data_IF_746605935760
#
_entry.id   IF_746605935760
#
_cell.length_a   1.000
_cell.length_b   1.000
_cell.length_c   1.000
_cell.angle_alpha   90.00
_cell.angle_beta   90.00
_cell.angle_gamma   90.00
#
_symmetry.space_group_name_H-M   'P 1'
#
loop_
_entity.id
_entity.type
_entity.pdbx_description
1 polymer ?
#
# COMPACT_ATOMS: atom_id res chain seq x y z
N UNK A 1 -54.69 6.18 -8.82
CA UNK A 1 -55.20 6.73 -10.04
C UNK A 1 -53.94 7.20 -10.75
N UNK A 2 -54.16 7.26 -12.23
CA UNK A 2 -53.56 7.80 -12.88
C UNK A 2 -51.62 7.73 -13.13
N UNK A 3 -51.31 6.83 -13.82
CA UNK A 3 -51.78 6.36 -14.88
C UNK A 3 -49.86 6.16 -15.76
N UNK A 4 -49.65 4.64 -16.33
CA UNK A 4 -48.35 4.04 -16.81
C UNK A 4 -48.45 4.77 -18.42
N UNK A 5 -47.09 5.61 -18.52
CA UNK A 5 -46.81 5.79 -19.84
C UNK A 5 -45.41 4.58 -20.43
N UNK A 6 -45.64 3.80 -21.34
CA UNK A 6 -44.53 2.74 -22.23
C UNK A 6 -44.51 3.72 -22.86
N UNK A 7 -43.34 4.04 -23.45
CA UNK A 7 -43.24 4.03 -25.14
C UNK A 7 -41.85 3.15 -25.69
N UNK A 8 -42.55 2.28 -26.29
CA UNK A 8 -42.06 0.87 -27.10
C UNK A 8 -41.58 2.18 -28.47
N UNK A 9 -40.15 2.28 -29.40
CA UNK A 9 -40.02 2.58 -30.56
C UNK A 9 -39.53 1.58 -30.99
N UNK A 10 -39.70 0.90 -32.56
CA UNK A 10 -39.28 0.10 -33.12
C UNK A 10 -38.18 0.60 -34.05
N UNK A 11 -38.18 -0.66 -34.83
CA UNK A 11 -37.05 -0.66 -35.91
C UNK A 11 -37.44 -0.05 -36.90
N UNK A 12 -36.29 0.24 -37.71
CA UNK A 12 -36.28 0.37 -39.01
C UNK A 12 -35.45 0.23 -39.84
N UNK A 13 -35.21 -1.06 -40.64
CA UNK A 13 -34.11 -1.76 -41.91
C UNK A 13 -34.53 -1.02 -42.79
N UNK A 14 -33.32 -0.21 -43.69
CA UNK A 14 -33.45 0.15 -45.01
C UNK A 14 -32.28 0.01 -45.20
N UNK A 15 -32.50 -1.09 -46.47
CA UNK A 15 -30.98 -1.35 -47.47
C UNK A 15 -31.26 -0.17 -48.67
N UNK A 16 -29.85 0.30 -48.62
CA UNK A 16 -29.56 1.10 -50.05
C UNK A 16 -28.30 0.95 -50.56
N UNK A 17 -27.98 -0.31 -51.74
CA UNK A 17 -26.68 -0.58 -52.33
C UNK A 17 -26.63 1.09 -53.39
N UNK A 18 -25.87 1.35 -53.60
CA UNK A 18 -25.07 1.21 -55.02
C UNK A 18 -23.99 2.86 -55.48
N UNK A 19 -22.64 2.36 -55.42
CA UNK A 19 -21.76 2.23 -56.43
C UNK A 19 -21.53 4.48 -56.06
N UNK A 20 -19.70 4.10 -55.64
CA UNK A 20 -19.25 5.04 -55.92
C UNK A 20 -17.45 4.84 -55.51
N UNK A 21 -16.66 3.97 -56.59
CA UNK A 21 -15.60 4.03 -56.40
C UNK A 21 -14.75 5.29 -56.87
N UNK A 22 -14.28 6.05 -56.65
CA UNK A 22 -13.39 6.90 -56.21
C UNK A 22 -13.29 8.26 -55.46
N UNK A 23 -12.68 7.61 -54.19
CA UNK A 23 -11.81 8.33 -52.82
C UNK A 23 -11.12 7.64 -52.17
N UNK A 24 -10.14 7.07 -52.41
CA UNK A 24 -9.12 6.37 -52.04
C UNK A 24 -8.23 6.41 -51.85
N UNK A 25 -7.44 7.33 -51.74
CA UNK A 25 -6.09 7.90 -51.83
C UNK A 25 -5.90 9.06 -50.90
N UNK A 26 -6.77 10.09 -50.08
CA UNK A 26 -6.26 10.88 -49.18
C UNK A 26 -6.59 10.88 -48.05
N UNK A 27 -7.67 10.03 -47.54
CA UNK A 27 -7.70 9.54 -46.15
C UNK A 27 -6.55 8.36 -45.45
N UNK A 28 -6.08 8.01 -46.29
CA UNK A 28 -4.73 7.04 -45.62
C UNK A 28 -3.92 7.34 -45.00
N UNK A 29 -3.24 9.21 -45.39
CA UNK A 29 -2.30 10.10 -44.99
C UNK A 29 -2.61 10.42 -43.37
N UNK A 30 -4.45 11.08 -43.35
CA UNK A 30 -4.23 11.33 -42.16
C UNK A 30 -4.28 10.52 -41.10
N UNK A 31 -4.85 8.82 -41.43
CA UNK A 31 -5.01 8.14 -40.61
C UNK A 31 -3.60 7.35 -39.91
N UNK A 32 -2.10 7.48 -41.04
CA UNK A 32 -1.47 6.91 -40.58
C UNK A 32 -0.46 7.83 -39.90
N UNK A 33 -0.61 9.86 -39.96
CA UNK A 33 0.11 10.03 -39.48
C UNK A 33 -0.45 10.61 -37.50
N UNK A 34 -1.67 10.59 -37.64
CA UNK A 34 -2.15 9.85 -36.15
C UNK A 34 -2.19 8.68 -35.65
N UNK A 35 -1.63 7.88 -35.87
CA UNK A 35 -1.15 6.59 -35.54
C UNK A 35 0.19 6.46 -35.19
N UNK A 36 0.77 7.83 -36.15
CA UNK A 36 2.19 8.17 -35.69
C UNK A 36 2.39 8.41 -34.81
N UNK A 37 1.15 9.49 -34.45
CA UNK A 37 0.99 10.91 -33.61
C UNK A 37 1.08 10.39 -31.81
N UNK A 38 0.27 9.27 -32.47
CA UNK A 38 0.43 8.43 -30.84
C UNK A 38 1.22 7.27 -30.64
N UNK A 39 1.86 6.33 -31.64
CA UNK A 39 3.10 5.77 -30.95
C UNK A 39 4.13 6.66 -30.64
N UNK A 40 4.18 7.92 -31.18
CA UNK A 40 4.74 8.71 -30.45
C UNK A 40 5.05 9.28 -28.57
N UNK A 41 3.65 9.58 -28.61
CA UNK A 41 3.22 10.09 -27.67
C UNK A 41 3.68 8.60 -26.10
N UNK A 42 3.04 7.61 -27.00
CA UNK A 42 3.27 6.52 -26.10
C UNK A 42 4.75 6.42 -26.24
N UNK A 43 5.16 6.23 -26.53
CA UNK A 43 7.03 5.83 -26.43
C UNK A 43 7.75 7.13 -25.61
N UNK A 44 7.21 8.09 -25.95
CA UNK A 44 7.62 9.39 -25.08
C UNK A 44 7.45 9.43 -23.50
N UNK A 45 6.26 8.47 -23.30
CA UNK A 45 5.89 8.25 -22.18
C UNK A 45 6.35 7.19 -21.43
N UNK A 46 6.24 5.61 -22.05
CA UNK A 46 7.60 4.98 -21.68
C UNK A 46 8.29 5.47 -21.30
N UNK A 47 9.62 6.38 -21.95
CA UNK A 47 10.73 6.60 -21.99
C UNK A 47 10.67 7.76 -20.46
N UNK A 48 9.99 8.54 -20.50
CA UNK A 48 9.91 9.42 -19.45
C UNK A 48 9.78 8.46 -18.08
N UNK A 49 9.06 7.22 -17.89
CA UNK A 49 8.84 6.59 -16.82
C UNK A 49 9.69 5.70 -16.95
N UNK A 50 10.39 4.89 -17.68
CA UNK A 50 11.54 4.63 -17.75
C UNK A 50 12.89 5.63 -16.89
N UNK A 51 12.76 6.90 -17.44
CA UNK A 51 13.51 7.91 -16.34
C UNK A 51 13.63 8.03 -15.14
N UNK A 52 12.59 8.11 -14.84
CA UNK A 52 12.07 8.34 -13.56
C UNK A 52 12.00 6.96 -12.67
N UNK A 53 11.58 6.32 -13.10
CA UNK A 53 12.38 5.00 -12.38
C UNK A 53 13.58 4.33 -11.95
N UNK A 54 13.96 5.16 -13.09
CA UNK A 54 16.20 4.84 -12.80
C UNK A 54 16.10 5.46 -12.24
N UNK A 55 15.89 6.85 -11.38
CA UNK A 55 16.46 7.83 -11.07
C UNK A 55 16.47 7.76 -9.28
N UNK A 56 15.44 6.83 -9.01
CA UNK A 56 15.57 6.00 -7.68
C UNK A 56 15.96 4.91 -7.26
N UNK A 57 16.36 3.84 -8.40
CA UNK A 57 16.74 2.66 -8.14
C UNK A 57 17.62 2.28 -7.37
N UNK A 58 17.03 1.33 -6.58
CA UNK A 58 18.12 0.51 -5.95
C UNK A 58 17.85 1.73 -4.47
N UNK A 59 17.31 3.14 -4.29
CA UNK A 59 17.42 4.02 -3.72
C UNK A 59 17.03 3.46 -1.66
N UNK A 60 16.14 2.06 -1.49
CA UNK A 60 16.21 1.63 0.17
C UNK A 60 17.47 0.98 0.57
N UNK A 61 18.22 0.78 -0.34
CA UNK A 61 19.67 0.48 -0.05
C UNK A 61 20.51 1.49 0.69
N UNK A 62 20.45 3.03 0.79
CA UNK A 62 20.67 3.91 1.20
C UNK A 62 20.24 3.92 2.61
N UNK A 63 18.94 3.20 2.96
CA UNK A 63 18.33 3.47 4.04
C UNK A 63 19.06 2.71 5.51
N UNK A 64 19.91 3.38 6.37
CA UNK A 64 20.04 3.03 7.73
C UNK A 64 18.76 2.78 8.58
N UNK A 65 18.58 1.94 8.72
CA UNK A 65 17.22 1.28 9.53
C UNK A 65 17.06 1.94 10.67
N UNK A 66 18.60 1.80 11.75
CA UNK A 66 18.45 2.04 13.02
C UNK A 66 18.52 3.22 13.29
N UNK A 67 18.15 4.35 12.00
CA UNK A 67 17.84 5.59 12.14
C UNK A 67 16.73 6.43 11.69
N UNK A 68 15.24 5.40 11.28
CA UNK A 68 14.62 4.92 10.76
C UNK A 68 13.69 6.30 11.48
N UNK A 69 13.40 5.83 12.25
CA UNK A 69 12.15 7.27 13.22
C UNK A 69 13.01 8.55 13.24
N UNK A 70 14.44 8.90 12.97
CA UNK A 70 14.31 9.94 12.93
C UNK A 70 14.86 10.89 11.90
N UNK A 71 14.83 9.82 10.58
CA UNK A 71 14.15 10.62 9.16
C UNK A 71 13.01 10.21 8.88
N UNK A 72 11.99 9.25 9.75
CA UNK A 72 10.96 9.43 9.82
C UNK A 72 10.20 10.84 10.17
N UNK A 73 10.68 11.53 11.56
CA UNK A 73 10.75 13.11 12.16
C UNK A 73 11.08 13.66 11.20
N UNK A 74 12.39 14.26 10.83
CA UNK A 74 12.55 14.63 10.04
C UNK A 74 11.79 14.95 8.75
N UNK A 75 11.65 14.06 8.18
CA UNK A 75 10.90 14.03 6.63
C UNK A 75 9.37 14.51 6.66
N UNK A 76 8.55 14.37 8.27
CA UNK A 76 7.23 14.32 8.40
C UNK A 76 7.49 16.15 8.90
N UNK A 77 8.45 16.25 9.26
CA UNK A 77 8.59 17.84 9.50
C UNK A 77 8.52 18.92 8.23
N UNK A 78 9.81 18.15 7.51
CA UNK A 78 9.93 18.90 6.05
C UNK A 78 8.69 19.25 5.37
N UNK A 79 7.45 17.97 5.46
CA UNK A 79 6.47 18.40 4.39
C UNK A 79 5.27 19.30 5.15
N UNK A 80 5.39 19.20 6.72
CA UNK A 80 4.61 20.58 6.97
C UNK A 80 5.64 21.24 7.10
N UNK A 81 6.50 22.08 7.06
CA UNK A 81 6.84 23.13 6.55
C UNK A 81 7.21 23.40 5.50
N UNK A 82 6.93 22.57 4.22
CA UNK A 82 6.61 22.77 2.32
C UNK A 82 5.90 21.77 2.49
N UNK A 83 4.34 23.02 2.69
CA UNK A 83 3.08 21.78 2.19
C UNK A 83 2.51 22.33 0.20
N UNK A 84 3.86 22.92 -0.01
CA UNK A 84 3.91 22.88 -1.49
C UNK A 84 4.77 22.29 -2.93
N UNK A 85 5.29 21.75 -1.65
CA UNK A 85 6.68 20.80 -1.90
C UNK A 85 5.90 19.65 -3.16
N UNK A 86 6.81 19.43 -4.29
CA UNK A 86 6.50 18.14 -4.81
C UNK A 86 7.21 16.71 -4.51
N UNK A 87 6.40 15.92 -5.15
CA UNK A 87 6.73 14.54 -4.82
C UNK A 87 8.60 14.43 -5.13
N UNK A 88 9.10 14.95 -6.18
CA UNK A 88 10.70 15.32 -6.22
C UNK A 88 10.89 15.61 -5.14
N UNK A 89 10.68 16.92 -4.81
CA UNK A 89 11.24 17.79 -3.73
C UNK A 89 11.53 16.96 -2.59
N UNK A 90 10.52 15.89 -2.17
CA UNK A 90 10.00 15.42 -0.77
C UNK A 90 11.07 13.60 -1.06
N UNK A 91 10.99 13.23 -2.44
CA UNK A 91 11.95 12.00 -2.18
C UNK A 91 13.56 12.80 -2.18
N UNK A 92 13.58 13.96 -3.11
CA UNK A 92 15.10 14.25 -2.87
C UNK A 92 15.99 14.53 -1.61
N UNK A 93 14.72 15.06 -0.81
CA UNK A 93 14.99 15.75 0.31
C UNK A 93 15.46 14.43 1.41
N UNK A 94 14.33 13.57 1.67
CA UNK A 94 14.46 11.78 2.06
C UNK A 94 15.62 11.23 1.67
N UNK A 95 16.09 11.21 0.43
CA UNK A 95 17.89 10.62 0.30
C UNK A 95 18.74 11.62 0.54
N UNK A 96 19.08 12.98 0.62
CA UNK A 96 19.57 13.60 1.93
C UNK A 96 19.88 13.47 2.91
N UNK A 97 18.74 12.68 3.19
CA UNK A 97 18.36 12.41 5.24
C UNK A 97 19.05 11.15 5.27
N UNK A 98 18.91 10.80 4.03
CA UNK A 98 19.61 9.23 4.32
C UNK A 98 20.87 9.11 4.12
N UNK A 99 21.67 10.03 3.24
CA UNK A 99 23.08 10.04 3.31
C UNK A 99 23.66 10.57 4.40
N UNK A 100 22.96 11.85 5.20
CA UNK A 100 23.57 12.34 6.58
C UNK A 100 23.11 10.96 7.91
N UNK A 101 22.48 10.97 7.80
CA UNK A 101 22.04 9.42 8.97
C UNK A 101 23.21 8.08 8.70
N UNK A 102 23.73 8.07 7.34
CA UNK A 102 24.84 6.77 6.99
C UNK A 102 26.36 7.89 7.39
N UNK A 103 26.34 8.93 7.01
CA UNK A 103 27.49 9.54 7.75
C UNK A 103 27.99 9.83 8.70
N UNK A 104 27.01 9.70 9.39
CA UNK A 104 27.20 9.72 10.90
C UNK A 104 27.76 8.74 11.86
N UNK A 105 27.56 7.64 11.08
CA UNK A 105 27.63 6.39 11.62
C UNK A 105 29.14 5.70 11.19
N UNK A 106 29.96 6.39 10.40
CA UNK A 106 31.37 6.23 10.30
C UNK A 106 32.12 6.72 11.62
N UNK A 107 31.17 7.60 12.24
CA UNK A 107 31.99 8.17 13.69
C UNK A 107 32.14 7.07 14.82
N UNK A 108 30.57 6.76 15.21
CA UNK A 108 29.86 5.46 16.17
C UNK A 108 30.38 4.21 15.87
N UNK A 109 31.39 3.93 16.15
CA UNK A 109 31.94 2.56 16.10
C UNK A 109 31.71 1.51 17.26
N UNK A 110 30.81 1.86 18.56
CA UNK A 110 30.31 1.33 19.41
C UNK A 110 28.57 1.22 19.96
N UNK A 111 28.06 1.47 19.71
CA UNK A 111 26.94 1.45 19.66
C UNK A 111 25.85 0.37 19.25
N UNK A 112 26.02 -0.91 19.54
CA UNK A 112 24.82 -2.18 19.54
C UNK A 112 23.58 -1.46 20.20
N UNK A 113 22.52 -0.94 19.46
CA UNK A 113 21.64 -0.42 19.71
C UNK A 113 20.70 -2.19 19.95
N UNK A 114 20.78 -2.76 20.54
CA UNK A 114 19.52 -4.11 20.63
C UNK A 114 18.30 -3.82 19.75
N UNK A 115 18.41 -4.14 18.52
CA UNK A 115 16.95 -4.29 18.04
C UNK A 115 16.11 -5.18 18.34
N UNK A 116 15.27 -4.54 19.68
CA UNK A 116 14.61 -5.20 20.41
C UNK A 116 13.25 -4.58 19.89
N UNK A 117 12.79 -5.94 18.50
CA UNK A 117 12.01 -5.96 17.72
C UNK A 117 11.87 -7.14 16.68
N UNK A 118 11.31 -8.11 17.04
CA UNK A 118 11.38 -9.29 16.14
C UNK A 118 10.94 -8.69 14.41
N UNK A 119 11.58 -8.03 13.74
CA UNK A 119 10.72 -8.18 12.44
C UNK A 119 10.97 -8.83 11.49
N UNK A 120 11.80 -10.07 11.78
CA UNK A 120 12.75 -11.29 11.17
C UNK A 120 11.38 -11.87 10.10
N UNK A 121 9.69 -12.03 10.91
CA UNK A 121 8.93 -12.54 10.25
C UNK A 121 8.03 -11.39 9.38
N UNK A 122 8.52 -10.12 9.15
CA UNK A 122 7.63 -9.33 8.28
C UNK A 122 8.19 -8.79 7.03
N UNK A 123 9.22 -8.66 7.55
CA UNK A 123 10.50 -8.27 6.28
C UNK A 123 11.78 -9.04 6.79
N UNK A 124 12.39 -9.49 6.05
CA UNK A 124 13.57 -10.28 6.02
C UNK A 124 14.78 -9.44 6.66
N UNK A 125 15.14 -9.08 8.03
CA UNK A 125 15.62 -7.99 8.19
C UNK A 125 17.39 -8.23 8.19
N UNK A 126 18.14 -8.45 7.37
CA UNK A 126 19.07 -9.08 7.50
C UNK A 126 20.08 -7.82 7.65
N UNK A 127 21.37 -7.92 8.78
CA UNK A 127 22.40 -6.57 9.18
C UNK A 127 21.53 -5.25 8.87
N UNK A 128 20.20 -4.82 8.83
CA UNK A 128 19.71 -3.60 9.12
C UNK A 128 19.28 -2.84 7.58
N UNK A 129 18.54 -4.18 6.71
CA UNK A 129 18.70 -3.47 4.83
C UNK A 129 17.04 -4.51 5.24
N UNK A 130 16.13 -3.74 4.65
CA UNK A 130 15.23 -4.84 4.79
C UNK A 130 15.09 -5.39 3.43
N UNK A 131 14.39 -6.44 3.36
CA UNK A 131 14.39 -7.12 1.85
C UNK A 131 13.01 -6.70 1.43
N UNK A 132 12.89 -5.93 0.31
CA UNK A 132 11.83 -5.67 -0.57
C UNK A 132 11.52 -6.91 -1.60
N UNK A 133 10.37 -7.27 -1.64
CA UNK A 133 9.93 -8.07 -3.01
C UNK A 133 9.82 -7.20 -3.94
N UNK A 134 10.23 -8.28 -5.58
CA UNK A 134 10.21 -7.25 -6.59
C UNK A 134 9.08 -6.20 -7.03
N UNK A 135 7.79 -6.28 -6.78
CA UNK A 135 6.81 -5.28 -6.54
C UNK A 135 6.59 -4.25 -5.91
N UNK A 136 7.12 -4.65 -4.38
CA UNK A 136 7.49 -3.46 -3.73
C UNK A 136 8.83 -2.61 -3.67
N UNK A 137 9.73 -3.22 -4.44
CA UNK A 137 10.92 -2.33 -4.72
C UNK A 137 10.24 -1.44 -5.80
N UNK A 138 9.80 -1.88 -6.60
CA UNK A 138 9.06 -1.59 -7.84
C UNK A 138 8.40 -0.02 -7.47
N UNK A 139 7.50 -0.16 -6.33
CA UNK A 139 6.87 1.32 -5.50
C UNK A 139 7.94 1.94 -5.12
N UNK A 140 8.81 1.27 -4.46
CA UNK A 140 10.07 2.16 -3.84
C UNK A 140 10.55 2.99 -4.53
N UNK A 141 11.27 2.46 -5.62
CA UNK A 141 11.90 3.04 -6.93
C UNK A 141 11.27 4.28 -7.16
N UNK A 142 9.77 3.81 -7.51
CA UNK A 142 8.88 5.48 -7.73
C UNK A 142 8.75 6.05 -7.11
N UNK A 143 8.51 6.26 -5.40
CA UNK A 143 8.32 7.14 -4.57
C UNK A 143 9.12 6.83 -3.49
N UNK A 144 10.43 6.91 -2.96
CA UNK A 144 11.13 6.44 -1.95
C UNK A 144 10.71 6.74 -0.50
N UNK A 145 10.31 8.29 -0.42
CA UNK A 145 9.73 8.62 0.49
C UNK A 145 8.09 8.02 1.19
N UNK A 146 7.29 7.49 0.06
CA UNK A 146 6.28 6.75 0.10
C UNK A 146 6.65 5.36 0.66
N UNK A 147 7.42 4.81 0.40
CA UNK A 147 7.81 4.33 0.70
C UNK A 147 8.60 3.10 1.66
N UNK A 148 9.37 4.27 2.09
CA UNK A 148 9.48 4.28 3.61
C UNK A 148 8.82 4.59 4.41
N UNK A 149 7.78 5.99 4.32
CA UNK A 149 6.47 5.62 5.23
C UNK A 149 5.62 4.31 5.49
N UNK A 150 5.60 3.72 3.99
CA UNK A 150 4.60 2.64 4.56
C UNK A 150 5.28 1.37 5.05
N UNK A 151 7.10 1.33 4.55
CA UNK A 151 7.50 0.10 5.88
C UNK A 151 7.76 1.01 7.43
N UNK A 152 7.34 2.13 7.50
CA UNK A 152 7.44 2.50 8.66
C UNK A 152 6.26 2.45 9.54
N UNK A 153 5.25 2.62 8.71
CA UNK A 153 4.01 2.28 8.93
C UNK A 153 3.64 0.65 9.41
N UNK A 154 4.21 -0.54 8.49
CA UNK A 154 4.20 -1.79 8.79
C UNK A 154 4.61 -2.37 9.91
N UNK A 155 6.23 -1.38 10.77
CA UNK A 155 6.67 -2.03 11.88
C UNK A 155 5.96 -1.14 12.99
N UNK A 156 5.29 0.07 12.39
CA UNK A 156 3.96 0.33 13.73
C UNK A 156 3.22 -0.69 13.70
N UNK A 157 2.55 -1.01 12.80
CA UNK A 157 1.65 -1.94 12.48
C UNK A 157 1.71 -3.09 13.78
N UNK A 158 3.17 -3.76 13.24
CA UNK A 158 3.53 -4.98 13.96
C UNK A 158 3.97 -4.76 15.19
N UNK A 159 4.81 -3.74 15.71
CA UNK A 159 5.20 -3.44 17.19
C UNK A 159 4.12 -3.36 17.80
N UNK A 160 3.25 -2.54 17.60
CA UNK A 160 1.91 -2.59 18.32
C UNK A 160 0.88 -4.21 18.07
N UNK A 161 0.55 -4.54 17.31
CA UNK A 161 0.16 -5.57 17.44
C UNK A 161 0.80 -6.53 18.18
N UNK A 162 1.93 -6.75 18.29
CA UNK A 162 2.95 -7.52 19.71
C UNK A 162 2.55 -6.70 21.12
N UNK A 163 2.44 -5.93 21.14
CA UNK A 163 2.49 -4.89 22.57
C UNK A 163 0.59 -5.28 23.11
N UNK A 164 -0.40 -5.13 21.66
CA UNK A 164 -1.43 -5.59 22.48
C UNK A 164 -1.79 -7.14 22.41
N UNK A 165 -1.22 -7.81 22.00
CA UNK A 165 -2.27 -8.99 21.38
C UNK A 165 -0.90 -9.85 22.98
N UNK A 166 -0.11 -9.73 22.62
CA UNK A 166 1.54 -10.53 23.46
C UNK A 166 1.39 -11.29 22.20
N UNK A 167 1.37 -11.26 20.80
CA UNK A 167 1.85 -11.93 19.80
C UNK A 167 1.68 -11.17 18.30
N UNK A 168 2.31 -11.91 17.83
CA UNK A 168 2.18 -12.04 15.86
C UNK A 168 1.88 -13.10 15.40
N UNK A 169 0.60 -13.30 15.69
CA UNK A 169 0.19 -14.50 14.87
C UNK A 169 -0.18 -14.74 13.27
N UNK A 170 -0.32 -15.75 12.40
CA UNK A 170 0.01 -15.71 11.57
C UNK A 170 -2.29 -16.43 11.21
N UNK A 171 -2.86 -16.14 10.31
CA UNK A 171 -4.12 -16.34 10.19
C UNK A 171 -4.85 -16.60 11.25
N UNK A 172 -4.81 -15.54 11.87
CA UNK A 172 -5.78 -15.37 13.61
C UNK A 172 -6.34 -14.02 13.54
N UNK A 173 -6.60 -13.63 14.98
CA UNK A 173 -7.20 -11.97 14.75
C UNK A 173 -5.94 -11.23 15.18
N UNK A 174 -5.02 -11.20 15.96
CA UNK A 174 -3.93 -10.41 15.54
C UNK A 174 -3.17 -10.14 14.17
N UNK A 175 -3.62 -11.28 13.25
CA UNK A 175 -3.11 -10.71 11.97
C UNK A 175 -3.61 -9.86 11.49
N UNK A 176 -5.45 -10.23 11.43
CA UNK A 176 -6.41 -9.60 10.69
C UNK A 176 -6.09 -7.98 10.96
N UNK A 177 -5.66 -8.03 12.46
CA UNK A 177 -5.77 -6.53 13.33
C UNK A 177 -4.58 -5.87 12.46
N UNK A 178 -3.30 -6.38 12.35
CA UNK A 178 -1.85 -5.85 12.10
C UNK A 178 -2.31 -5.46 10.57
N UNK A 179 -2.71 -5.91 9.61
CA UNK A 179 -3.30 -5.83 8.40
C UNK A 179 -4.23 -4.55 7.90
N UNK A 180 -5.04 -4.30 8.94
CA UNK A 180 -6.09 -3.40 9.33
C UNK A 180 -5.36 -2.17 9.57
N UNK A 181 -4.87 -2.31 10.52
CA UNK A 181 -3.21 -1.31 11.11
C UNK A 181 -2.58 -0.76 10.25
N UNK A 182 -2.00 -1.66 9.80
CA UNK A 182 -0.95 -1.19 8.93
C UNK A 182 -1.83 -0.16 7.54
N UNK A 183 -2.64 -0.39 7.17
CA UNK A 183 -3.25 0.14 6.23
C UNK A 183 -3.82 1.27 6.80
N UNK A 184 -4.37 1.43 7.53
CA UNK A 184 -4.75 2.96 8.19
C UNK A 184 -3.72 3.44 8.25
N UNK A 185 -2.56 2.93 8.80
CA UNK A 185 -1.30 4.00 9.15
C UNK A 185 -0.33 4.51 7.61
N UNK A 186 -0.28 3.93 6.55
CA UNK A 186 -0.18 3.96 5.24
C UNK A 186 -1.20 4.96 4.42
N UNK A 187 -2.90 4.95 5.02
CA UNK A 187 -3.62 6.19 4.80
C UNK A 187 -3.47 7.04 5.11
N UNK A 188 -3.00 7.07 6.75
CA UNK A 188 -2.69 8.80 7.53
C UNK A 188 -1.45 9.35 6.95
N UNK A 189 0.26 8.32 6.89
CA UNK A 189 1.06 8.99 6.30
C UNK A 189 1.33 9.52 5.06
N UNK A 190 0.16 8.81 4.57
CA UNK A 190 0.84 8.94 2.57
C UNK A 190 -0.82 9.12 2.18
N UNK A 191 -1.46 8.14 1.81
CA UNK A 191 -3.00 8.35 1.37
C UNK A 191 -3.73 6.72 1.22
N UNK A 192 -5.10 6.59 0.51
CA UNK A 192 -5.64 5.19 0.57
C UNK A 192 -4.88 5.00 -0.61
N UNK A 193 -4.61 5.82 -2.06
CA UNK A 193 -4.15 4.82 -2.93
C UNK A 193 -2.99 4.45 -2.97
N UNK A 194 -1.91 4.63 -2.29
CA UNK A 194 -0.93 4.54 -1.46
C UNK A 194 -0.65 3.24 -0.78
N UNK A 195 -1.95 3.18 0.21
CA UNK A 195 -1.70 1.85 1.18
C UNK A 195 -2.25 1.02 0.18
N UNK A 196 -3.38 1.19 -0.64
CA UNK A 196 -4.00 -0.20 -1.72
C UNK A 196 -2.65 -0.68 -2.80
N UNK A 197 -2.07 0.46 -3.51
CA UNK A 197 -0.88 -0.37 -4.15
C UNK A 197 0.39 -1.00 -3.15
N UNK A 198 0.94 -0.46 -2.27
CA UNK A 198 1.57 -0.91 -1.13
C UNK A 198 1.55 -2.82 -0.96
N UNK A 199 0.24 -2.86 -0.18
CA UNK A 199 -0.44 -3.64 0.61
C UNK A 199 -0.38 -4.98 -0.37
N UNK A 200 -0.99 -4.37 -1.80
CA UNK A 200 -1.06 -5.44 -2.95
C UNK A 200 -0.33 -5.74 -3.30
N UNK A 201 1.22 -4.86 -3.53
CA UNK A 201 2.27 -5.30 -4.11
C UNK A 201 3.19 -6.47 -2.64
N UNK A 202 2.76 -6.21 -1.67
CA UNK A 202 3.31 -6.80 -0.61
C UNK A 202 2.69 -8.69 -0.83
N UNK A 203 1.16 -8.52 -0.88
CA UNK A 203 0.52 -9.66 -0.89
C UNK A 203 1.12 -10.53 -2.16
N UNK A 204 1.22 -9.40 -3.66
CA UNK A 204 1.43 -10.18 -4.71
C UNK A 204 2.79 -10.73 -4.96
N UNK A 205 3.88 -10.34 -3.79
CA UNK A 205 4.74 -10.55 -4.39
C UNK A 205 5.66 -11.81 -3.87
N UNK A 206 5.02 -11.95 -2.77
CA UNK A 206 5.64 -12.89 -1.50
C UNK A 206 5.41 -14.28 -2.42
N UNK A 207 6.67 -15.17 -2.06
CA UNK A 207 6.83 -16.36 -2.83
C UNK A 207 5.78 -17.33 -2.55
N UNK A 208 5.53 -17.31 -1.46
CA UNK A 208 4.66 -18.06 -0.67
C UNK A 208 2.88 -17.54 -0.92
N UNK A 209 2.73 -16.82 -1.25
CA UNK A 209 1.04 -16.27 -1.26
C UNK A 209 0.65 -17.04 -2.84
N UNK A 210 -0.35 -17.68 -2.41
CA UNK A 210 -1.25 -18.08 -3.87
C UNK A 210 -2.55 -17.48 -3.33
N UNK A 211 -2.15 -16.45 -4.95
CA UNK A 211 -3.99 -16.08 -4.97
C UNK A 211 -5.22 -16.48 -4.38
N UNK A 212 -5.40 -18.11 -4.70
CA UNK A 212 -6.27 -18.62 -4.06
C UNK A 212 -6.56 -19.22 -2.62
N UNK A 213 -5.17 -19.19 -2.20
CA UNK A 213 -4.86 -19.95 -0.71
C UNK A 213 -6.11 -18.60 0.14
N UNK A 214 -6.19 -19.71 1.80
CA UNK A 214 -7.20 -18.68 2.48
C UNK A 214 -6.43 -17.44 2.67
N UNK A 215 -5.05 -17.61 3.39
CA UNK A 215 -3.98 -16.61 3.87
C UNK A 215 -4.29 -15.23 3.03
N UNK A 216 -3.91 -15.58 1.59
CA UNK A 216 -3.96 -14.45 0.68
C UNK A 216 -5.07 -13.52 0.66
N UNK A 217 -6.29 -14.36 0.93
CA UNK A 217 -7.87 -13.61 0.62
C UNK A 217 -8.30 -13.09 1.95
N UNK A 218 -7.83 -13.93 3.15
CA UNK A 218 -7.98 -12.95 4.61
C UNK A 218 -7.24 -11.63 4.70
N UNK A 219 -5.76 -11.75 4.21
CA UNK A 219 -4.67 -10.21 4.02
C UNK A 219 -4.93 -9.49 3.29
N UNK A 220 -5.82 -10.07 1.91
CA UNK A 220 -6.36 -8.66 1.47
C UNK A 220 -7.80 -8.21 1.69
N UNK A 221 -8.87 -8.51 2.19
CA UNK A 221 -9.89 -8.28 2.73
C UNK A 221 -9.54 -7.35 4.03
N UNK A 222 -8.57 -7.75 4.71
CA UNK A 222 -8.41 -7.13 6.05
C UNK A 222 -7.60 -5.76 5.68
N UNK A 223 -6.84 -5.72 4.58
CA UNK A 223 -6.03 -4.84 4.10
C UNK A 223 -7.33 -3.52 3.37
N UNK A 224 -8.03 -4.09 2.90
CA UNK A 224 -8.91 -3.24 2.19
C UNK A 224 -10.03 -2.77 3.60
N UNK A 225 -10.42 -3.44 4.66
CA UNK A 225 -11.37 -3.23 5.98
C UNK A 225 -10.85 -2.47 6.42
N UNK A 226 -9.30 -2.28 6.34
CA UNK A 226 -8.66 -1.09 7.17
C UNK A 226 -8.30 0.50 6.32
N UNK A 227 -8.56 0.31 5.02
CA UNK A 227 -8.95 1.04 4.01
C UNK A 227 -10.06 2.00 4.10
N UNK A 228 -11.33 0.96 4.29
CA UNK A 228 -12.82 1.77 3.87
C UNK A 228 -12.77 1.82 4.98
N UNK A 229 -12.50 1.78 6.40
CA UNK A 229 -12.57 2.26 7.65
C UNK A 229 -11.54 3.47 7.91
N UNK A 230 -10.77 3.44 7.56
CA UNK A 230 -9.89 4.76 7.95
C UNK A 230 -10.90 5.97 6.49
N UNK A 231 -11.42 5.69 5.84
CA UNK A 231 -12.07 6.45 4.63
C UNK A 231 -13.47 6.68 5.58
N UNK A 232 -13.88 5.97 6.36
CA UNK A 232 -15.45 6.61 7.00
C UNK A 232 -14.97 7.19 8.03
N UNK A 233 -14.01 7.36 8.84
CA UNK A 233 -13.50 8.27 9.79
C UNK A 233 -12.83 9.47 9.37
N UNK A 234 -12.29 9.67 7.84
CA UNK A 234 -11.47 10.49 7.38
C UNK A 234 -10.21 10.76 8.26
N UNK A 235 -9.66 9.77 8.11
CA UNK A 235 -8.51 10.00 8.44
C UNK A 235 -7.07 9.99 7.36
N UNK A 236 -6.75 11.17 7.92
CA UNK A 236 -5.61 11.94 7.08
C UNK A 236 -4.46 12.17 7.61
N UNK A 237 -3.71 12.55 6.94
CA UNK A 237 -2.46 13.03 7.85
C UNK A 237 -2.52 14.21 9.12
N UNK A 238 -3.65 15.04 8.97
CA UNK A 238 -4.08 16.09 9.53
C UNK A 238 -4.72 15.02 10.96
N UNK A 239 -4.92 13.88 11.04
CA UNK A 239 -5.66 12.86 11.99
C UNK A 239 -4.85 12.48 13.12
N UNK A 240 -5.01 12.41 14.54
CA UNK A 240 -4.39 12.28 15.75
C UNK A 240 -4.32 11.07 15.65
N UNK A 241 -3.13 10.33 16.61
CA UNK A 241 -2.73 8.57 16.52
C UNK A 241 -4.00 8.03 17.43
N UNK A 242 -4.90 9.47 17.82
CA UNK A 242 -6.08 8.97 18.96
C UNK A 242 -7.28 8.27 17.78
N UNK A 243 -7.59 9.12 16.57
CA UNK A 243 -8.29 8.72 15.93
C UNK A 243 -8.32 7.64 15.38
N UNK A 244 -7.10 7.49 14.68
CA UNK A 244 -6.27 5.95 14.33
C UNK A 244 -6.72 4.80 15.28
N UNK A 245 -6.41 4.96 16.43
CA UNK A 245 -6.47 4.11 17.62
C UNK A 245 -8.46 3.79 17.90
N UNK A 246 -8.87 4.36 17.85
CA UNK A 246 -10.50 4.08 17.66
C UNK A 246 -10.95 3.50 16.87
N UNK A 247 -10.68 4.36 15.64
CA UNK A 247 -11.08 3.50 14.31
C UNK A 247 -10.25 2.21 14.23
N UNK A 248 -9.20 1.67 14.45
CA UNK A 248 -9.09 0.53 14.71
C UNK A 248 -9.67 -0.62 15.83
N UNK A 249 -9.79 -0.22 16.77
CA UNK A 249 -10.70 -0.96 17.78
C UNK A 249 -12.79 -1.10 17.57
N UNK A 250 -12.87 0.35 16.93
CA UNK A 250 -13.71 0.00 16.21
C UNK A 250 -14.37 -0.76 15.26
N UNK A 251 -13.11 -1.33 14.66
CA UNK A 251 -13.22 -2.10 13.17
C UNK A 251 -12.99 -3.30 13.72
N UNK A 252 -12.14 -3.36 14.98
CA UNK A 252 -11.95 -4.91 15.62
C UNK A 252 -13.27 -5.48 16.01
N UNK A 253 -13.97 -4.53 16.80
CA UNK A 253 -14.88 -4.82 17.33
C UNK A 253 -16.04 -5.04 16.35
N UNK A 254 -16.12 -4.51 15.27
CA UNK A 254 -17.17 -4.48 14.29
C UNK A 254 -17.78 -5.72 13.64
N UNK A 255 -17.01 -6.88 14.05
CA UNK A 255 -17.18 -8.58 13.02
C UNK A 255 -16.92 -8.23 11.90
N UNK A 256 -16.25 -7.31 11.05
CA UNK A 256 -16.23 -7.76 9.88
C UNK A 256 -14.49 -8.00 9.04
N UNK A 257 -13.82 -7.94 10.28
CA UNK A 257 -12.45 -8.29 9.76
C UNK A 257 -12.58 -10.34 9.77
N UNK A 258 -11.59 -10.73 9.28
CA UNK A 258 -11.59 -11.84 8.86
C UNK A 258 -10.42 -12.50 9.53
N UNK A 259 -10.51 -14.24 10.00
CA UNK A 259 -9.42 -14.99 10.61
C UNK A 259 -9.66 -16.59 9.72
N UNK A 260 -8.78 -17.13 9.23
CA UNK A 260 -8.53 -18.60 9.44
C UNK A 260 -9.22 -19.47 10.34
N UNK A 261 -10.70 -20.23 10.52
CA UNK A 261 -10.86 -20.96 11.24
C UNK A 261 -10.13 -22.17 10.92
N UNK A 262 -9.64 -22.87 11.58
CA UNK A 262 -8.27 -24.79 11.62
C UNK A 262 -9.23 -25.18 12.65
N UNK A 263 -9.95 -25.93 12.09
CA UNK A 263 -11.03 -26.54 12.85
C UNK A 263 -10.00 -27.90 12.92
N UNK A 264 -9.52 -28.29 11.91
CA UNK A 264 -8.15 -29.68 11.75
C UNK A 264 -7.25 -29.12 11.11
N UNK A 265 -5.73 -28.71 12.29
CA UNK A 265 -4.71 -27.86 11.60
C UNK A 265 -3.85 -28.90 10.46
N UNK A 266 -4.20 -30.29 10.58
CA UNK A 266 -3.68 -30.94 9.81
C UNK A 266 -4.26 -31.64 8.61
N UNK A 267 -4.94 -30.74 8.37
CA UNK A 267 -6.26 -30.90 7.04
C UNK A 267 -6.83 -29.45 6.53
N UNK A 268 -6.17 -29.03 5.60
CA UNK A 268 -6.41 -27.41 4.92
C UNK A 268 -7.49 -27.50 4.09
N UNK A 269 -7.91 -29.03 3.58
CA UNK A 269 -9.46 -28.90 3.00
C UNK A 269 -10.85 -28.62 3.58
N UNK A 270 -10.40 -28.51 5.51
CA UNK A 270 -10.96 -28.29 6.67
C UNK A 270 -10.93 -26.42 6.93
N UNK A 271 -10.30 -25.79 6.36
CA UNK A 271 -10.46 -24.63 7.00
C UNK A 271 -11.21 -23.69 6.31
N UNK A 272 -11.70 -22.85 6.99
CA UNK A 272 -12.65 -21.52 6.60
C UNK A 272 -12.42 -20.58 6.75
N UNK A 273 -12.38 -19.21 5.97
CA UNK A 273 -12.40 -17.70 5.92
C UNK A 273 -13.80 -17.34 6.92
N UNK A 274 -13.48 -16.45 8.30
CA UNK A 274 -14.56 -16.78 9.06
C UNK A 274 -14.38 -15.53 9.25
N UNK A 275 -15.43 -14.88 9.33
CA UNK A 275 -15.68 -13.29 9.92
C UNK A 275 -15.58 -13.29 11.57
N UNK A 276 -14.96 -12.44 12.49
CA UNK A 276 -14.78 -12.38 13.84
C UNK A 276 -15.53 -11.24 14.37
N UNK A 277 -16.01 -11.36 15.78
CA UNK A 277 -16.15 -10.26 16.52
C UNK A 277 -15.24 -10.28 17.48
N UNK A 278 -14.02 -9.03 17.32
CA UNK A 278 -13.06 -8.67 18.80
C UNK A 278 -13.99 -8.36 19.40
N UNK A 279 -12.96 -8.83 20.83
CA UNK A 279 -13.50 -8.41 22.50
C UNK A 279 -12.58 -7.27 23.47
N UNK A 280 -13.43 -6.99 23.91
CA UNK A 280 -11.74 -5.85 24.37
C UNK A 280 -11.09 -6.69 25.27
N UNK A 281 -11.30 -7.47 25.78
CA UNK A 281 -10.42 -8.49 26.75
C UNK A 281 -9.30 -9.62 25.93
N UNK A 282 -9.27 -9.03 24.16
CA UNK A 282 -8.92 -10.00 23.65
C UNK A 282 -6.97 -9.89 23.31
N UNK A 283 -6.90 -7.86 23.77
CA UNK A 283 -5.80 -7.37 23.45
C UNK A 283 -5.86 -6.01 24.77
N UNK A 284 -4.11 -5.62 24.74
CA UNK A 284 -4.66 -4.74 26.02
C UNK A 284 -4.94 -3.40 25.49
N UNK A 285 -5.98 -2.34 26.25
CA UNK A 285 -5.62 -1.03 25.68
C UNK A 285 -4.53 -0.23 25.63
N UNK A 286 -3.54 0.00 24.84
CA UNK A 286 -2.60 0.79 24.59
C UNK A 286 -2.65 2.03 23.85
N UNK A 287 -2.05 3.44 23.99
CA UNK A 287 -1.69 4.06 22.92
C UNK A 287 -1.17 3.63 21.71
N UNK A 288 -1.36 4.44 20.79
CA UNK A 288 -0.73 3.84 19.60
C UNK A 288 0.93 4.73 19.83
N UNK A 289 1.97 4.01 19.51
CA UNK A 289 2.79 4.51 19.39
C UNK A 289 3.47 5.28 18.44
N UNK A 290 4.55 6.41 18.43
CA UNK A 290 4.64 7.19 17.02
C UNK A 290 5.19 5.47 16.26
N UNK A 291 4.74 6.03 15.08
CA UNK A 291 5.47 5.12 13.62
C UNK A 291 7.07 5.20 13.83
#
# INVERSE_FOLDING_TARGET
MKKVICCVLTFSLVLGFSHSLLAKSESVSKDTQKVQSYEKIDSRTEIKQEKEKKKYEKSYEKVDFRFSEKILEALTQYEKDHPKATEDEINEYFLELCEIYKEDNKNIKSLALSSDGDWDDFYDYADGVVTLNPKEQALYDQSPSKGFKALMAGKGAWNYTELAFGRNGTDEESDAFRHALWNMWIVWAVNDSWAEKWTNAHEDGASYQNKKSLTYKMDMHNNAEGRYKAAQEGIDSDSSRSDIKIAIDELYKSGKLKKINKPNPKKESTWTLDKFTGKEEDYADQDLPPI
#
